data_IF_671313245145
#
_entry.id   IF_671313245145
#
_cell.length_a   1.000
_cell.length_b   1.000
_cell.length_c   1.000
_cell.angle_alpha   90.00
_cell.angle_beta   90.00
_cell.angle_gamma   90.00
#
_symmetry.space_group_name_H-M   'P 1'
#
loop_
_entity.id
_entity.type
_entity.pdbx_description
1 polymer ?
#
# COMPACT_ATOMS: atom_id res chain seq x y z
N UNK A 1 -5.92 -1.20 40.87
CA UNK A 1 -4.19 -1.09 39.63
C UNK A 1 -3.88 0.17 39.85
N UNK A 2 -2.50 -0.33 40.71
CA UNK A 2 -1.53 0.33 40.80
C UNK A 2 -1.17 1.83 39.66
N UNK A 3 -0.91 2.77 39.79
CA UNK A 3 -0.61 3.83 38.98
C UNK A 3 0.88 3.55 38.40
N UNK A 4 1.55 2.43 37.23
CA UNK A 4 2.85 2.33 37.06
C UNK A 4 3.70 3.64 36.50
N UNK A 5 4.67 4.01 37.00
CA UNK A 5 5.27 4.83 36.61
C UNK A 5 5.53 4.99 35.04
N UNK A 6 5.23 6.21 34.38
CA UNK A 6 5.85 6.06 33.01
C UNK A 6 7.08 5.89 32.59
N UNK A 7 8.22 5.61 33.40
CA UNK A 7 9.65 5.66 33.59
C UNK A 7 9.59 3.65 33.82
N UNK A 8 8.69 3.36 34.34
CA UNK A 8 8.63 1.62 34.47
C UNK A 8 8.37 1.19 32.70
N UNK A 9 7.12 1.58 32.84
CA UNK A 9 6.45 1.18 31.67
C UNK A 9 7.71 1.58 29.97
N UNK A 10 8.46 2.63 30.37
CA UNK A 10 9.37 2.77 29.12
C UNK A 10 10.82 1.98 29.75
N UNK A 11 11.09 1.86 30.58
CA UNK A 11 12.21 0.78 30.65
C UNK A 11 11.41 -0.58 30.49
N UNK A 12 10.36 -1.22 30.82
CA UNK A 12 10.15 -2.40 30.27
C UNK A 12 9.93 -2.59 28.83
N UNK A 13 9.64 -1.69 27.86
CA UNK A 13 9.01 -1.18 26.44
C UNK A 13 10.73 -1.67 26.04
N UNK A 14 11.53 -0.83 26.68
CA UNK A 14 13.53 -0.83 26.11
C UNK A 14 13.59 -2.38 26.54
N UNK A 15 13.58 -2.43 27.60
CA UNK A 15 13.80 -4.06 27.62
C UNK A 15 13.17 -5.09 26.66
N UNK A 16 12.21 -5.48 26.92
CA UNK A 16 11.63 -5.91 25.62
C UNK A 16 12.29 -5.83 24.02
N UNK A 17 12.14 -4.72 23.74
CA UNK A 17 12.82 -4.36 22.43
C UNK A 17 14.20 -4.93 21.93
N UNK A 18 14.79 -4.90 23.65
CA UNK A 18 16.63 -4.94 23.34
C UNK A 18 16.97 -6.41 23.54
N UNK A 19 15.87 -7.21 24.14
CA UNK A 19 15.60 -8.60 24.20
C UNK A 19 15.92 -9.34 23.15
N UNK A 20 14.43 -8.69 22.70
CA UNK A 20 14.06 -9.16 21.17
C UNK A 20 15.22 -9.06 20.28
N UNK A 21 15.88 -8.06 19.78
CA UNK A 21 16.70 -7.59 19.18
C UNK A 21 18.12 -8.56 19.08
N UNK A 22 18.54 -8.74 20.60
CA UNK A 22 18.88 -9.70 21.24
C UNK A 22 19.25 -10.87 20.67
N UNK A 23 17.64 -11.87 20.73
CA UNK A 23 17.89 -12.45 20.40
C UNK A 23 17.75 -13.37 18.87
N UNK A 24 17.55 -11.96 18.26
CA UNK A 24 17.55 -11.72 16.77
C UNK A 24 19.09 -11.95 16.48
N UNK A 25 19.86 -11.25 17.18
CA UNK A 25 21.34 -11.21 16.69
C UNK A 25 22.04 -12.60 17.24
N UNK A 26 21.71 -13.05 17.99
CA UNK A 26 21.82 -14.62 18.11
C UNK A 26 21.43 -15.91 17.30
N UNK A 27 20.82 -15.50 15.79
CA UNK A 27 20.10 -16.18 15.20
C UNK A 27 19.47 -17.52 16.15
N UNK A 28 18.94 -17.33 17.26
CA UNK A 28 17.42 -17.70 18.08
C UNK A 28 16.08 -17.70 17.40
N UNK A 29 15.89 -16.60 16.99
CA UNK A 29 14.34 -16.28 16.70
C UNK A 29 14.99 -15.61 15.36
N UNK A 30 14.08 -16.21 14.24
CA UNK A 30 14.58 -15.62 12.58
C UNK A 30 13.74 -14.06 12.77
N UNK A 31 14.10 -13.20 11.73
CA UNK A 31 13.65 -11.98 11.23
C UNK A 31 12.24 -11.68 11.28
N UNK A 32 11.55 -12.74 10.53
CA UNK A 32 10.37 -12.68 10.17
C UNK A 32 9.76 -12.69 11.43
N UNK A 33 10.00 -13.91 12.41
CA UNK A 33 9.60 -13.89 13.68
C UNK A 33 9.32 -12.95 14.43
N UNK A 34 10.30 -11.92 14.33
CA UNK A 34 10.10 -10.66 15.10
C UNK A 34 9.14 -9.83 14.56
N UNK A 35 9.11 -9.62 13.33
CA UNK A 35 7.88 -8.96 12.96
C UNK A 35 6.74 -9.13 13.32
N UNK A 36 6.23 -10.68 13.52
CA UNK A 36 5.19 -11.05 13.69
C UNK A 36 4.80 -10.89 15.50
N UNK A 37 6.05 -11.26 16.24
CA UNK A 37 6.15 -10.52 17.65
C UNK A 37 5.81 -8.99 17.78
N UNK A 38 6.15 -8.33 17.27
CA UNK A 38 6.44 -6.86 17.19
C UNK A 38 4.90 -6.45 17.13
N UNK A 39 4.40 -6.74 15.79
CA UNK A 39 3.11 -6.58 15.07
C UNK A 39 1.92 -6.93 15.99
N UNK A 40 2.15 -8.08 16.37
CA UNK A 40 1.55 -9.00 17.60
C UNK A 40 1.30 -8.09 18.76
N UNK A 41 2.41 -7.64 19.18
CA UNK A 41 2.55 -6.83 20.40
C UNK A 41 1.66 -5.15 20.74
N UNK A 42 2.25 -4.59 19.42
CA UNK A 42 1.42 -3.44 18.88
C UNK A 42 -0.35 -3.70 18.96
N UNK A 43 -0.60 -4.59 18.57
CA UNK A 43 -2.00 -5.06 17.94
C UNK A 43 -2.70 -5.29 19.36
N UNK A 44 -1.72 -6.45 20.13
CA UNK A 44 -2.26 -6.56 21.77
C UNK A 44 -2.66 -5.14 22.73
N UNK A 45 -1.33 -4.28 22.20
CA UNK A 45 -1.24 -3.25 22.74
C UNK A 45 -3.20 -1.85 22.46
N UNK A 46 -2.99 -2.39 20.94
CA UNK A 46 -4.78 -1.16 20.90
C UNK A 46 -5.53 -1.67 21.60
N UNK A 47 -5.74 -3.48 22.24
CA UNK A 47 -6.90 -3.56 22.49
C UNK A 47 -6.67 -3.60 24.54
N UNK A 48 -5.20 -2.88 25.12
CA UNK A 48 -5.10 -2.52 26.03
C UNK A 48 -4.95 -0.94 26.09
N UNK A 49 -4.78 -0.59 25.35
CA UNK A 49 -4.73 0.92 24.96
C UNK A 49 -6.40 1.74 25.41
N UNK A 50 -7.22 0.88 25.30
CA UNK A 50 -8.73 1.90 26.06
C UNK A 50 -10.34 0.59 25.86
N UNK A 51 -10.55 0.70 27.20
CA UNK A 51 -11.88 0.55 27.60
C UNK A 51 -12.91 0.21 26.24
N UNK A 52 -12.81 1.25 25.75
CA UNK A 52 -13.68 0.79 24.58
C UNK A 52 -13.23 1.46 23.54
N UNK A 53 -13.76 0.74 22.19
CA UNK A 53 -12.57 1.03 20.94
C UNK A 53 -12.71 2.57 20.92
N UNK A 54 -13.82 3.23 20.44
CA UNK A 54 -13.79 5.11 20.65
C UNK A 54 -12.48 5.46 20.79
N UNK A 55 -11.85 4.78 22.35
CA UNK A 55 -10.73 5.55 22.88
C UNK A 55 -9.41 4.73 22.68
N UNK A 56 -9.28 3.63 22.06
CA UNK A 56 -8.35 3.01 21.45
C UNK A 56 -7.50 4.29 20.46
N UNK A 57 -6.36 3.37 20.76
CA UNK A 57 -5.32 4.62 19.86
C UNK A 57 -4.98 3.63 18.09
N UNK A 58 -5.87 4.41 17.43
CA UNK A 58 -5.97 3.95 15.98
C UNK A 58 -4.56 3.68 15.47
N UNK A 59 -3.65 4.79 15.92
CA UNK A 59 -2.12 4.37 15.58
C UNK A 59 -1.27 3.37 15.86
N UNK A 60 -1.78 2.77 16.90
CA UNK A 60 -1.30 1.09 17.44
C UNK A 60 -1.54 -0.03 16.74
N UNK A 61 -3.19 0.02 16.04
CA UNK A 61 -3.42 -1.04 15.01
C UNK A 61 -2.98 -0.72 14.03
N UNK A 62 -3.07 0.57 13.55
CA UNK A 62 -2.50 0.59 12.01
C UNK A 62 -0.43 0.43 11.96
N UNK A 63 -0.05 0.84 12.85
CA UNK A 63 1.16 0.45 12.83
C UNK A 63 1.43 -0.87 13.21
N UNK A 64 0.80 -1.72 13.83
CA UNK A 64 0.39 -3.69 14.17
C UNK A 64 0.46 -4.17 13.13
N UNK A 65 -1.02 -3.53 12.27
CA UNK A 65 -1.24 -4.56 10.70
C UNK A 65 -0.31 -4.24 9.54
N UNK A 66 0.74 -3.27 9.75
CA UNK A 66 1.45 -2.83 8.95
C UNK A 66 2.67 -4.12 9.01
N UNK A 67 3.48 -3.89 10.25
CA UNK A 67 4.11 -4.95 10.66
C UNK A 67 4.23 -6.14 10.14
N UNK A 68 2.72 -6.44 10.56
CA UNK A 68 2.29 -7.67 10.63
C UNK A 68 1.89 -8.35 9.01
N UNK A 69 1.84 -7.21 8.23
CA UNK A 69 1.42 -7.55 6.14
C UNK A 69 3.09 -7.39 6.04
N UNK A 70 4.16 -6.89 6.52
CA UNK A 70 5.32 -7.02 6.16
C UNK A 70 5.54 -8.45 6.43
N UNK A 71 5.44 -8.69 7.70
CA UNK A 71 6.31 -10.09 8.43
C UNK A 71 5.55 -11.41 7.45
N UNK A 72 4.36 -11.08 6.82
CA UNK A 72 3.39 -11.98 5.74
C UNK A 72 4.23 -12.28 4.22
N UNK A 73 4.50 -10.90 4.05
CA UNK A 73 5.53 -11.01 2.97
C UNK A 73 6.72 -11.33 2.99
N UNK A 74 7.21 -10.97 3.62
CA UNK A 74 8.69 -11.98 4.22
C UNK A 74 8.96 -12.90 3.88
N UNK A 75 8.01 -14.05 4.47
CA UNK A 75 7.82 -15.13 4.83
C UNK A 75 7.38 -15.32 3.33
N UNK A 76 6.27 -14.56 2.79
CA UNK A 76 5.66 -14.96 1.64
C UNK A 76 6.48 -15.51 0.51
N UNK A 77 7.58 -14.12 -0.02
CA UNK A 77 8.48 -13.58 -0.78
C UNK A 77 9.47 -14.58 -1.55
N UNK A 78 10.10 -16.06 -0.22
CA UNK A 78 10.70 -16.64 -0.07
C UNK A 78 9.71 -17.92 -1.25
N UNK A 79 8.35 -17.74 -1.23
CA UNK A 79 8.02 -18.82 -1.99
C UNK A 79 7.02 -18.50 -3.13
N UNK A 80 7.55 -17.57 -3.40
CA UNK A 80 6.18 -16.62 -4.66
C UNK A 80 7.56 -16.61 -5.98
N UNK A 81 6.90 -16.29 -7.13
CA UNK A 81 7.57 -15.76 -8.50
C UNK A 81 8.63 -14.63 -7.83
N UNK A 82 9.21 -14.05 -8.71
CA UNK A 82 9.92 -12.74 -8.45
C UNK A 82 9.05 -11.77 -9.13
N UNK A 83 8.48 -12.07 -10.12
CA UNK A 83 7.43 -11.04 -10.80
C UNK A 83 5.98 -10.70 -10.13
N UNK A 84 5.56 -11.45 -8.92
CA UNK A 84 4.81 -11.02 -8.16
C UNK A 84 5.15 -10.32 -6.95
N UNK A 85 6.13 -10.48 -6.67
CA UNK A 85 6.82 -9.78 -5.40
C UNK A 85 6.02 -8.41 -5.21
N UNK A 86 6.44 -7.44 -6.40
CA UNK A 86 5.89 -6.24 -5.89
C UNK A 86 4.43 -6.13 -5.71
N UNK A 87 3.49 -6.93 -6.82
CA UNK A 87 2.19 -6.86 -6.42
C UNK A 87 1.90 -7.73 -5.35
N UNK A 88 2.69 -8.30 -4.97
CA UNK A 88 2.14 -9.26 -3.80
C UNK A 88 2.08 -8.13 -2.08
N UNK A 89 3.42 -7.52 -1.84
CA UNK A 89 3.84 -6.30 -1.17
C UNK A 89 2.54 -5.73 -1.37
N UNK A 90 2.20 -4.66 -2.65
CA UNK A 90 1.56 -3.47 -2.55
C UNK A 90 -0.30 -4.22 -1.77
N UNK A 91 -0.64 -5.60 -2.27
CA UNK A 91 -1.67 -6.02 -1.96
C UNK A 91 -1.69 -6.86 -0.66
N UNK A 92 -0.60 -6.90 -0.02
CA UNK A 92 -0.80 -6.89 1.32
C UNK A 92 -0.87 -5.81 2.51
N UNK A 93 0.00 -4.51 1.51
CA UNK A 93 -0.14 -3.59 2.41
C UNK A 93 -1.81 -2.20 2.22
N UNK A 94 -2.25 -2.95 0.79
CA UNK A 94 -3.87 -2.49 0.90
C UNK A 94 -4.54 -3.32 1.72
N UNK A 95 -4.01 -4.92 2.21
CA UNK A 95 -4.74 -5.41 2.90
C UNK A 95 -4.95 -5.27 4.80
N UNK A 96 -3.55 -5.02 5.08
CA UNK A 96 -3.36 -3.74 5.90
C UNK A 96 -4.44 -2.77 6.39
N UNK A 97 -4.98 -1.92 5.54
CA UNK A 97 -5.82 -0.59 5.29
C UNK A 97 -7.23 -1.01 5.57
N UNK A 98 -7.56 -2.23 4.82
CA UNK A 98 -8.44 -3.25 4.29
C UNK A 98 -9.19 -3.72 5.96
N UNK A 99 -7.97 -3.87 6.17
CA UNK A 99 -8.05 -5.02 7.90
C UNK A 99 -8.39 -3.80 9.24
N UNK A 100 -7.64 -2.61 9.25
CA UNK A 100 -7.74 -1.15 9.90
C UNK A 100 -9.29 -1.15 9.45
N UNK A 101 -9.48 -1.09 8.04
CA UNK A 101 -11.12 -0.11 8.00
C UNK A 101 -11.97 -1.24 9.24
N UNK A 102 -12.13 -2.85 8.87
CA UNK A 102 -13.17 -3.41 9.70
C UNK A 102 -13.04 -3.64 10.98
N UNK A 103 -11.86 -3.54 11.61
CA UNK A 103 -11.40 -3.84 12.81
C UNK A 103 -11.60 -2.40 13.83
N UNK A 104 -11.30 -1.52 12.97
CA UNK A 104 -11.31 0.10 13.69
C UNK A 104 -12.33 1.05 13.28
N UNK A 105 -13.00 1.24 12.16
CA UNK A 105 -13.37 2.58 11.28
C UNK A 105 -14.90 1.89 11.22
N UNK A 106 -14.97 0.82 10.78
CA UNK A 106 -16.30 0.32 10.72
C UNK A 106 -17.23 0.60 11.37
N UNK A 107 -16.92 -0.06 12.82
CA UNK A 107 -17.32 -0.19 14.01
C UNK A 107 -17.65 1.51 14.84
N UNK A 108 -16.98 1.86 14.65
CA UNK A 108 -16.42 3.41 15.34
C UNK A 108 -16.52 4.64 15.14
N UNK A 109 -16.20 4.77 13.72
CA UNK A 109 -16.21 5.88 12.97
C UNK A 109 -17.10 5.90 12.25
N UNK A 110 -18.40 6.31 12.21
CA UNK A 110 -19.33 6.31 11.06
C UNK A 110 -18.73 7.00 10.18
N UNK A 111 -18.89 7.02 9.12
CA UNK A 111 -18.48 8.39 8.28
C UNK A 111 -17.03 8.47 7.63
N UNK A 112 -16.13 7.48 8.30
CA UNK A 112 -14.73 8.14 8.43
C UNK A 112 -14.14 7.06 7.38
N UNK A 113 -14.50 6.88 6.02
CA UNK A 113 -14.11 6.21 5.46
C UNK A 113 -12.47 5.83 4.73
N UNK A 114 -12.03 6.98 5.07
CA UNK A 114 -10.70 6.75 4.95
C UNK A 114 -9.30 5.55 4.60
N UNK A 115 -9.53 4.62 5.11
CA UNK A 115 -8.37 3.25 5.09
C UNK A 115 -9.27 2.69 4.29
N UNK A 116 -10.14 2.65 3.41
CA UNK A 116 -10.95 1.77 2.34
C UNK A 116 -10.63 2.40 1.38
N UNK A 117 -10.68 4.10 0.97
CA UNK A 117 -9.95 4.70 0.06
C UNK A 117 -8.80 4.35 -0.28
N UNK A 118 -7.76 4.15 1.04
CA UNK A 118 -6.77 3.91 0.27
C UNK A 118 -6.58 2.51 0.38
N UNK A 119 -7.10 1.51 0.91
CA UNK A 119 -7.11 -0.03 0.14
C UNK A 119 -7.50 0.08 -0.77
N UNK A 120 -8.44 1.05 -1.34
CA UNK A 120 -8.86 0.97 -2.94
C UNK A 120 -7.88 1.39 -3.47
N UNK A 121 -7.13 2.58 -3.68
CA UNK A 121 -6.15 2.77 -4.58
C UNK A 121 -4.65 2.04 -4.17
N UNK A 122 -4.45 1.39 -3.08
CA UNK A 122 -3.47 0.42 -3.23
C UNK A 122 -3.82 -0.75 -3.86
N UNK A 123 -5.06 -1.64 -3.74
CA UNK A 123 -5.38 -2.55 -4.79
C UNK A 123 -5.21 -2.20 -5.87
N UNK A 124 -5.90 -1.12 -6.32
CA UNK A 124 -5.50 -0.96 -7.98
C UNK A 124 -4.30 -0.58 -8.58
N UNK A 125 -3.58 0.29 -7.62
CA UNK A 125 -2.07 0.10 -7.80
C UNK A 125 -1.40 -1.24 -8.05
N UNK A 126 -1.40 -2.22 -7.13
CA UNK A 126 -1.15 -3.49 -6.93
C UNK A 126 -1.26 -4.44 -8.46
N UNK A 127 -2.89 -4.18 -8.30
CA UNK A 127 -3.49 -4.94 -9.62
C UNK A 127 -2.52 -3.96 -10.75
N UNK A 128 -2.49 -2.77 -11.00
CA UNK A 128 -1.76 -2.09 -11.86
C UNK A 128 0.02 -2.85 -12.69
N UNK A 129 0.52 -3.15 -11.15
CA UNK A 129 1.85 -3.46 -11.06
C UNK A 129 1.71 -4.94 -11.40
N UNK A 130 0.48 -5.49 -11.37
CA UNK A 130 0.28 -7.21 -11.27
C UNK A 130 0.46 -7.36 -13.31
N UNK A 131 -0.26 -6.46 -13.64
CA UNK A 131 -0.82 -6.52 -14.71
C UNK A 131 0.45 -5.89 -15.77
N UNK A 132 1.40 -5.14 -15.05
CA UNK A 132 3.10 -4.65 -16.07
C UNK A 132 3.66 -5.80 -16.10
N UNK A 133 4.08 -6.60 -14.54
CA UNK A 133 4.47 -7.52 -14.53
C UNK A 133 4.57 -8.53 -14.84
N UNK A 134 3.29 -8.86 -14.77
CA UNK A 134 3.12 -10.23 -14.93
C UNK A 134 2.40 -10.72 -15.90
N UNK A 135 1.15 -9.78 -16.42
CA UNK A 135 0.75 -9.75 -17.59
C UNK A 135 1.53 -9.38 -18.81
N UNK A 136 2.70 -10.13 -18.89
CA UNK A 136 3.57 -9.87 -20.27
C UNK A 136 3.00 -8.79 -20.87
N UNK A 137 3.36 -7.37 -21.22
CA UNK A 137 2.64 -6.36 -21.79
C UNK A 137 3.25 -6.83 -23.39
N UNK A 138 3.97 -7.74 -23.68
CA UNK A 138 4.29 -8.14 -24.86
C UNK A 138 3.68 -7.90 -26.04
N UNK A 139 2.27 -8.38 -25.82
CA UNK A 139 1.41 -7.68 -26.96
C UNK A 139 0.97 -6.38 -26.49
N UNK A 140 0.96 -5.62 -25.48
CA UNK A 140 0.19 -4.14 -25.52
C UNK A 140 1.96 -3.67 -25.81
N UNK A 141 3.07 -4.03 -25.63
CA UNK A 141 4.33 -3.32 -26.10
C UNK A 141 4.39 -3.71 -28.16
N UNK A 142 3.95 -4.96 -28.25
CA UNK A 142 4.02 -4.85 -29.81
C UNK A 142 3.09 -4.36 -30.44
N UNK A 143 1.87 -3.93 -29.72
CA UNK A 143 0.81 -2.95 -30.22
C UNK A 143 0.82 -1.52 -30.44
N UNK A 144 1.40 -1.30 -29.20
CA UNK A 144 1.50 0.30 -28.85
C UNK A 144 2.56 0.50 -29.98
N UNK A 145 4.34 -0.34 -29.59
CA UNK A 145 4.93 0.54 -30.46
C UNK A 145 4.67 0.37 -32.18
N UNK A 146 3.72 -0.72 -32.49
CA UNK A 146 3.42 -0.76 -34.20
C UNK A 146 2.18 0.18 -34.31
N UNK A 147 1.43 0.90 -33.73
CA UNK A 147 0.24 1.31 -34.07
C UNK A 147 0.24 2.60 -32.87
N UNK A 148 0.75 3.02 -32.33
CA UNK A 148 1.35 4.42 -31.82
C UNK A 148 1.83 5.42 -32.82
N UNK A 149 2.66 5.43 -34.10
CA UNK A 149 2.68 6.52 -34.75
C UNK A 149 1.80 6.69 -36.17
N UNK A 150 0.73 5.36 -35.94
CA UNK A 150 -0.20 5.55 -36.81
C UNK A 150 -1.11 6.26 -36.02
N UNK A 151 -1.54 6.68 -34.98
CA UNK A 151 -2.38 7.24 -34.04
C UNK A 151 -1.96 8.83 -34.12
N UNK A 152 -0.33 8.80 -34.00
CA UNK A 152 0.42 10.65 -34.35
C UNK A 152 -0.07 10.83 -35.61
N UNK A 153 0.18 9.86 -36.77
CA UNK A 153 -0.43 10.48 -37.79
C UNK A 153 -1.38 11.04 -37.96
N UNK A 154 -2.53 10.15 -37.85
CA UNK A 154 -3.71 10.45 -37.75
C UNK A 154 -4.67 12.01 -36.89
N UNK A 155 -3.66 12.02 -36.11
CA UNK A 155 -3.63 13.40 -34.97
C UNK A 155 -2.91 14.20 -35.86
N UNK A 156 -1.47 13.92 -36.30
CA UNK A 156 -1.57 15.16 -36.83
C UNK A 156 -1.85 15.77 -38.57
N UNK A 157 -2.69 14.00 -39.19
CA UNK A 157 -3.30 15.00 -40.40
C UNK A 157 -4.69 15.74 -39.66
N UNK A 158 -5.29 15.32 -38.68
CA UNK A 158 -6.48 16.04 -38.15
C UNK A 158 -6.14 17.72 -37.91
N UNK A 159 -4.78 18.17 -37.02
CA UNK A 159 -4.55 19.25 -36.79
C UNK A 159 -4.47 19.55 -38.25
N UNK A 160 -3.40 19.49 -39.38
CA UNK A 160 -3.10 19.78 -40.41
C UNK A 160 -4.06 20.34 -41.31
N UNK A 161 -5.36 19.74 -41.11
CA UNK A 161 -6.47 20.01 -41.45
C UNK A 161 -7.63 20.74 -41.22
N UNK A 162 -7.60 20.87 -39.72
CA UNK A 162 -8.03 22.37 -39.16
C UNK A 162 -6.93 23.25 -39.42
N UNK A 163 -6.14 23.81 -39.32
CA UNK A 163 -5.02 24.76 -39.35
C UNK A 163 -5.16 25.05 -40.83
N UNK A 164 -4.58 24.70 -41.89
CA UNK A 164 -5.38 24.71 -43.57
C UNK A 164 -6.83 25.51 -43.32
N UNK A 165 -7.94 24.74 -42.89
CA UNK A 165 -9.23 25.52 -43.09
C UNK A 165 -9.42 26.82 -42.39
N UNK A 166 -8.58 27.01 -41.01
CA UNK A 166 -8.60 28.28 -40.64
C UNK A 166 -7.87 29.33 -41.59
N UNK A 167 -6.67 28.99 -41.70
CA UNK A 167 -5.57 30.26 -42.95
C UNK A 167 -6.98 30.54 -44.40
N UNK A 168 -7.74 29.39 -44.45
CA UNK A 168 -8.32 29.35 -45.96
C UNK A 168 -9.65 30.71 -45.31
N UNK A 169 -9.96 30.45 -44.07
CA UNK A 169 -11.03 31.29 -43.38
C UNK A 169 -10.79 32.72 -43.11
N UNK A 170 -9.50 32.90 -42.61
CA UNK A 170 -8.96 34.37 -42.31
C UNK A 170 -8.77 35.14 -43.58
N UNK A 171 -8.51 34.25 -44.65
CA UNK A 171 -7.62 34.90 -46.05
C UNK A 171 -8.96 35.56 -47.00
N UNK A 172 -10.15 34.93 -46.52
CA UNK A 172 -11.47 35.44 -46.90
C UNK A 172 -12.60 36.45 -46.00
N UNK A 173 -11.81 36.89 -45.16
CA UNK A 173 -12.55 37.96 -44.50
C UNK A 173 -11.84 39.05 -44.84
N UNK A 174 -10.64 39.00 -45.33
CA UNK A 174 -9.59 40.24 -45.57
C UNK A 174 -9.78 40.23 -47.62
N UNK A 175 -10.81 40.40 -47.58
CA UNK A 175 -11.23 40.47 -49.41
C UNK A 175 -13.00 41.06 -48.91
#
# INVERSE_FOLDING_TARGET
MGNINSQTVIGLVLLVVGLIIFLTNLDIISTDFTLFIIGGGLVAAYYFSGKGAGKRKASLITAGLLVLMIGVYDLADNYIAPELSSSLFFALLATAFLLLYFIHTFHYSRGNRWPLYIALCIYAFSLFIYLVEVVNFRLIEVYVEKYWPLVMIMAGLYLLGKGLKNARQGNKKDK
#
